data_IF_905835871330
#
_entry.id   IF_905835871330
#
_cell.length_a   1.000
_cell.length_b   1.000
_cell.length_c   1.000
_cell.angle_alpha   90.00
_cell.angle_beta   90.00
_cell.angle_gamma   90.00
#
_symmetry.space_group_name_H-M   'P 1'
#
loop_
_entity.id
_entity.type
_entity.pdbx_description
1 polymer ?
#
# COMPACT_ATOMS: atom_id res chain seq x y z
N UNK A 1 21.47 54.55 10.23
CA UNK A 1 21.83 53.11 10.94
C UNK A 1 20.64 53.08 12.09
N UNK A 2 19.98 51.93 11.44
CA UNK A 2 20.57 50.60 11.12
C UNK A 2 18.95 49.97 10.75
N UNK A 3 19.16 49.13 9.78
CA UNK A 3 17.68 48.20 9.40
C UNK A 3 17.88 47.32 10.57
N UNK A 4 16.33 46.14 10.40
CA UNK A 4 16.86 44.71 9.84
C UNK A 4 15.77 44.09 10.20
N UNK A 5 15.37 43.63 9.04
CA UNK A 5 14.22 42.64 8.86
C UNK A 5 14.79 41.54 9.27
N UNK A 6 14.23 40.75 10.34
CA UNK A 6 14.74 39.02 10.70
C UNK A 6 13.82 38.64 11.35
N UNK A 7 12.40 38.43 10.57
CA UNK A 7 11.57 37.82 11.07
C UNK A 7 11.16 36.79 10.40
N UNK A 8 10.70 36.95 8.64
CA UNK A 8 10.12 36.24 8.06
C UNK A 8 10.94 35.15 7.26
N UNK A 9 12.44 35.27 7.31
CA UNK A 9 13.05 34.37 6.39
C UNK A 9 12.78 32.86 7.32
N UNK A 10 12.90 32.71 8.43
CA UNK A 10 12.73 31.37 9.03
C UNK A 10 11.23 30.26 8.59
N UNK A 11 10.36 31.10 8.13
CA UNK A 11 8.88 30.02 7.61
C UNK A 11 9.34 29.36 6.55
N UNK A 12 10.41 29.74 5.56
CA UNK A 12 9.58 29.97 4.33
C UNK A 12 10.79 28.70 4.12
N UNK A 13 11.79 28.33 4.78
CA UNK A 13 12.69 27.07 4.33
C UNK A 13 12.58 25.97 4.95
N UNK A 14 11.35 25.95 5.76
CA UNK A 14 10.89 24.60 6.68
C UNK A 14 9.30 24.06 5.26
N UNK A 15 9.38 24.85 4.49
CA UNK A 15 8.74 23.99 3.51
C UNK A 15 9.23 23.45 2.36
N UNK A 16 9.70 24.26 1.86
CA UNK A 16 10.85 23.91 0.88
C UNK A 16 11.67 22.48 0.52
N UNK A 17 11.68 22.36 2.08
CA UNK A 17 12.47 20.80 2.01
C UNK A 17 11.46 19.43 2.10
N UNK A 18 10.17 19.41 1.82
CA UNK A 18 9.19 18.96 1.45
C UNK A 18 8.91 18.14 -0.23
N UNK A 19 9.44 19.18 -0.92
CA UNK A 19 9.35 18.64 -2.23
C UNK A 19 10.98 17.69 -2.82
N UNK A 20 10.64 16.70 -2.31
CA UNK A 20 11.69 15.74 -3.05
C UNK A 20 11.28 15.09 -4.13
N UNK A 21 11.63 15.18 -5.28
CA UNK A 21 11.31 14.66 -6.60
C UNK A 21 10.95 13.13 -6.35
N UNK A 22 9.83 12.77 -5.95
CA UNK A 22 9.62 11.08 -5.63
C UNK A 22 9.66 10.45 -7.04
N UNK A 23 10.32 9.63 -6.89
CA UNK A 23 10.63 8.32 -7.89
C UNK A 23 9.07 7.51 -8.02
N UNK A 24 8.47 7.82 -9.57
CA UNK A 24 7.15 7.36 -9.40
C UNK A 24 7.48 5.61 -9.63
N UNK A 25 6.89 4.84 -8.86
CA UNK A 25 7.45 3.41 -9.38
C UNK A 25 5.93 2.89 -10.26
N UNK A 26 6.77 1.91 -11.16
CA UNK A 26 5.68 0.85 -12.00
C UNK A 26 4.58 0.26 -11.83
N UNK A 27 3.52 1.03 -11.02
CA UNK A 27 2.60 -0.42 -10.36
C UNK A 27 1.49 -1.17 -10.88
N UNK A 28 1.62 -1.20 -12.37
CA UNK A 28 0.92 -1.22 -13.38
C UNK A 28 0.50 -2.98 -13.17
N UNK A 29 1.61 -4.06 -12.91
CA UNK A 29 1.91 -5.24 -12.56
C UNK A 29 0.97 -5.72 -11.42
N UNK A 30 0.24 -4.88 -11.07
CA UNK A 30 -0.55 -5.49 -9.22
C UNK A 30 -1.91 -5.07 -10.20
N UNK A 31 -2.14 -4.44 -11.56
CA UNK A 31 -3.46 -4.32 -11.61
C UNK A 31 -4.31 -5.06 -11.30
N UNK A 32 -3.98 -6.32 -12.12
CA UNK A 32 -5.04 -7.96 -12.22
C UNK A 32 -5.13 -8.29 -10.43
N UNK A 33 -4.29 -8.38 -9.51
CA UNK A 33 -4.77 -8.69 -8.50
C UNK A 33 -5.72 -7.92 -7.88
N UNK A 34 -5.75 -5.97 -7.77
CA UNK A 34 -6.35 -5.46 -7.41
C UNK A 34 -7.95 -5.39 -7.92
N UNK A 35 -7.72 -5.87 -9.16
CA UNK A 35 -9.04 -6.09 -9.91
C UNK A 35 -9.66 -7.14 -9.26
N UNK A 36 -8.92 -8.30 -9.56
CA UNK A 36 -10.15 -9.39 -9.02
C UNK A 36 -10.45 -9.18 -7.33
N UNK A 37 -9.44 -8.54 -6.59
CA UNK A 37 -10.06 -8.42 -5.03
C UNK A 37 -11.20 -7.60 -5.08
N UNK A 38 -11.32 -6.02 -6.07
CA UNK A 38 -12.24 -5.52 -5.80
C UNK A 38 -13.77 -5.55 -6.23
N UNK A 39 -13.68 -6.84 -7.60
CA UNK A 39 -14.63 -6.68 -8.71
C UNK A 39 -15.21 -8.10 -8.40
N UNK A 40 -14.60 -8.93 -7.67
CA UNK A 40 -14.71 -10.19 -7.43
C UNK A 40 -15.41 -10.54 -6.28
N UNK A 41 -16.77 -10.34 -5.85
CA UNK A 41 -17.27 -11.08 -4.39
C UNK A 41 -17.31 -11.95 -4.08
N UNK A 42 -16.10 -12.73 -3.74
CA UNK A 42 -16.11 -14.23 -2.66
C UNK A 42 -16.20 -13.91 -1.57
N UNK A 43 -17.51 -14.79 -0.85
CA UNK A 43 -17.29 -15.05 0.31
C UNK A 43 -15.99 -15.33 1.36
N UNK A 44 -15.30 -16.37 1.01
CA UNK A 44 -14.75 -17.28 1.30
C UNK A 44 -13.41 -16.46 1.49
N UNK A 45 -12.92 -15.10 0.86
CA UNK A 45 -12.03 -14.18 0.97
C UNK A 45 -11.57 -14.15 2.69
N UNK A 46 -10.62 -13.72 3.18
CA UNK A 46 -10.07 -13.40 4.87
C UNK A 46 -10.01 -11.82 5.02
N UNK A 47 -10.12 -11.37 3.78
CA UNK A 47 -10.57 -9.72 3.84
C UNK A 47 -11.45 -9.66 2.80
N UNK A 48 -12.50 -8.47 2.74
CA UNK A 48 -13.25 -8.24 1.56
C UNK A 48 -12.72 -6.74 1.43
N UNK A 49 -12.58 -6.23 -0.10
CA UNK A 49 -12.67 -4.30 -0.06
C UNK A 49 -13.73 -3.95 0.63
N UNK A 50 -13.96 -2.71 1.25
CA UNK A 50 -14.06 -1.71 1.62
C UNK A 50 -15.36 -1.02 0.94
N UNK A 51 -16.41 -0.83 0.76
CA UNK A 51 -16.79 0.90 -0.19
C UNK A 51 -16.13 2.00 0.06
N UNK A 52 -15.68 2.69 -1.16
CA UNK A 52 -14.40 3.50 -0.72
C UNK A 52 -13.18 3.60 -0.38
N UNK A 53 -12.91 2.05 0.04
CA UNK A 53 -11.23 1.76 0.18
C UNK A 53 -10.18 2.47 -0.53
N UNK A 54 -9.37 3.27 0.19
CA UNK A 54 -8.26 3.68 -0.19
C UNK A 54 -7.74 3.11 -1.18
N UNK A 55 -6.61 4.50 -1.94
CA UNK A 55 -5.53 3.56 -2.73
C UNK A 55 -4.36 4.03 -2.51
N UNK A 56 -3.12 3.74 -2.48
CA UNK A 56 -2.02 4.82 -2.28
C UNK A 56 -1.41 5.33 -3.38
N UNK A 57 -1.05 5.69 -3.62
CA UNK A 57 -0.03 6.77 -5.02
C UNK A 57 0.99 6.07 -4.99
N UNK A 58 1.56 5.54 -6.25
CA UNK A 58 2.83 5.31 -7.09
C UNK A 58 4.13 5.65 -6.21
N UNK A 59 3.71 6.70 -5.73
CA UNK A 59 4.65 7.87 -4.77
C UNK A 59 4.73 7.35 -3.26
N UNK A 60 3.94 6.31 -2.78
CA UNK A 60 3.72 5.91 -1.40
C UNK A 60 4.09 4.42 -1.04
N UNK A 61 5.77 4.48 -1.37
CA UNK A 61 6.09 3.44 -1.75
C UNK A 61 6.70 2.44 -0.67
N UNK A 62 6.60 3.35 0.48
CA UNK A 62 6.98 2.48 1.67
C UNK A 62 5.50 1.82 2.33
N UNK A 63 4.71 2.04 2.31
CA UNK A 63 3.17 2.01 2.59
C UNK A 63 2.56 0.90 1.86
N UNK A 64 3.15 0.73 0.29
CA UNK A 64 3.00 -0.41 -0.59
C UNK A 64 3.63 -1.36 -0.45
N UNK A 65 5.11 -1.39 0.33
CA UNK A 65 5.95 -2.21 0.71
C UNK A 65 5.39 -3.14 1.70
N UNK A 66 5.02 -2.47 2.74
CA UNK A 66 4.79 -2.60 4.14
C UNK A 66 3.41 -3.52 3.68
N UNK A 67 2.50 -2.89 2.63
CA UNK A 67 1.52 -4.29 2.25
C UNK A 67 1.90 -4.98 1.69
N UNK A 68 3.00 -5.41 0.95
CA UNK A 68 3.60 -6.20 0.26
C UNK A 68 3.89 -7.48 1.59
N UNK A 69 4.92 -6.59 2.80
CA UNK A 69 5.25 -7.81 3.66
C UNK A 69 4.04 -8.13 4.51
N UNK A 70 3.17 -7.39 4.62
CA UNK A 70 1.89 -8.23 5.28
C UNK A 70 1.21 -9.35 4.73
N UNK A 71 1.18 -9.04 3.82
CA UNK A 71 0.58 -10.00 2.64
C UNK A 71 1.54 -11.70 2.89
N UNK A 72 3.09 -11.28 2.77
CA UNK A 72 3.99 -12.85 2.56
C UNK A 72 3.84 -13.77 3.91
N UNK A 73 3.16 -14.92 3.48
CA UNK A 73 3.27 -16.34 4.74
C UNK A 73 4.21 -16.33 5.21
N UNK A 74 4.64 -17.34 6.08
CA UNK A 74 6.01 -18.37 6.79
C UNK A 74 6.73 -18.68 6.04
N UNK A 75 5.91 -19.55 4.40
CA UNK A 75 6.75 -20.26 3.80
C UNK A 75 7.44 -19.13 2.42
N UNK A 76 7.23 -18.02 2.75
CA UNK A 76 7.48 -17.30 2.03
C UNK A 76 7.08 -16.79 1.13
N UNK A 77 5.58 -17.22 0.52
CA UNK A 77 4.88 -16.78 -0.72
C UNK A 77 3.60 -16.26 -0.07
N UNK A 78 3.21 -15.73 -0.79
CA UNK A 78 1.78 -14.49 -0.67
C UNK A 78 0.58 -15.40 -1.22
N UNK A 79 -0.61 -15.10 -1.04
CA UNK A 79 -1.67 -15.37 -1.40
C UNK A 79 -2.51 -14.96 -2.87
N UNK A 80 -3.07 -15.17 -3.21
CA UNK A 80 -3.94 -14.59 -5.08
C UNK A 80 -5.05 -13.53 -4.56
N UNK A 81 -4.83 -12.91 -5.62
CA UNK A 81 -5.98 -11.42 -5.61
C UNK A 81 -6.03 -10.45 -4.47
N UNK A 82 -4.94 -10.01 -4.49
CA UNK A 82 -5.14 -8.68 -3.34
C UNK A 82 -4.74 -7.68 -4.07
N UNK A 83 -4.55 -6.40 -3.57
CA UNK A 83 -4.74 -5.03 -3.85
C UNK A 83 -3.35 -5.14 -2.78
N UNK A 84 -2.07 -4.73 -3.36
CA UNK A 84 -0.87 -3.94 -2.91
C UNK A 84 -1.27 -2.50 -2.87
N UNK A 85 -2.02 -1.72 -3.55
CA UNK A 85 -2.39 -0.38 -3.06
C UNK A 85 -3.31 0.16 -1.98
N UNK A 86 -4.16 -0.97 -1.59
CA UNK A 86 -5.25 -1.15 -0.69
C UNK A 86 -4.50 -0.41 0.64
N UNK A 87 -5.36 0.99 1.30
CA UNK A 87 -5.01 1.56 2.27
C UNK A 87 -5.94 0.91 3.27
N UNK A 88 -5.69 -0.10 3.67
CA UNK A 88 -6.28 -1.31 5.06
C UNK A 88 -6.54 -0.65 6.17
N UNK A 89 -8.04 -1.26 6.26
CA UNK A 89 -8.36 -0.83 7.69
C UNK A 89 -7.67 -1.83 9.14
N UNK A 90 -7.52 -1.37 10.14
CA UNK A 90 -7.19 -1.75 10.80
C UNK A 90 -6.97 -3.07 11.46
N UNK A 91 -8.72 -3.61 11.41
CA UNK A 91 -9.02 -4.49 11.34
C UNK A 91 -8.96 -5.50 10.25
N UNK A 92 -8.79 -5.29 9.12
CA UNK A 92 -8.55 -5.62 7.97
C UNK A 92 -7.07 -6.33 7.91
N UNK A 93 -5.72 -4.99 8.62
CA UNK A 93 -4.54 -6.07 9.00
C UNK A 93 -4.44 -6.71 10.06
N UNK A 94 -4.92 -6.70 10.93
CA UNK A 94 -5.22 -7.94 11.91
C UNK A 94 -5.74 -8.89 11.31
N UNK A 95 -6.63 -8.98 10.68
CA UNK A 95 -7.13 -10.72 10.15
C UNK A 95 -5.73 -10.85 8.77
N UNK A 96 -5.43 -10.09 7.98
CA UNK A 96 -4.25 -10.53 7.44
C UNK A 96 -3.07 -11.22 8.06
N UNK A 97 -2.56 -10.87 9.01
CA UNK A 97 -1.39 -11.21 10.16
C UNK A 97 -1.85 -12.13 10.58
N UNK A 98 -3.38 -12.41 10.78
CA UNK A 98 -3.60 -13.72 11.57
C UNK A 98 -3.25 -15.13 10.38
N UNK A 99 -3.36 -14.89 8.89
CA UNK A 99 -3.63 -15.92 8.09
C UNK A 99 -2.14 -15.85 7.94
N UNK A 100 -0.75 -15.71 8.52
CA UNK A 100 0.56 -15.58 8.20
C UNK A 100 1.12 -16.75 7.82
N UNK A 101 0.53 -17.65 9.09
CA UNK A 101 0.80 -19.90 8.86
C UNK A 101 0.12 -20.57 7.60
N UNK A 102 -0.69 -19.41 6.49
CA UNK A 102 -1.50 -20.42 5.59
C UNK A 102 -0.56 -21.24 4.73
N UNK A 103 -0.84 -22.06 4.27
CA UNK A 103 -0.34 -22.41 2.98
C UNK A 103 -0.77 -22.00 1.63
N UNK A 104 -1.46 -21.10 1.64
CA UNK A 104 -2.32 -20.83 0.21
C UNK A 104 -1.52 -19.84 -0.69
N UNK A 105 -0.17 -20.25 -1.06
CA UNK A 105 0.79 -19.77 -1.65
C UNK A 105 0.62 -20.02 -2.48
N UNK A 106 0.78 -18.56 -4.12
CA UNK A 106 0.77 -18.93 -5.61
C UNK A 106 2.05 -18.24 -5.57
N UNK A 107 3.15 -18.66 -6.67
CA UNK A 107 3.81 -17.94 -7.66
C UNK A 107 2.96 -17.20 -9.33
N UNK A 108 1.87 -17.80 -9.32
CA UNK A 108 1.26 -17.10 -10.56
C UNK A 108 -0.40 -16.72 -9.93
N UNK A 109 -1.03 -15.68 -10.13
CA UNK A 109 -2.28 -15.02 -10.69
C UNK A 109 -3.19 -16.03 -11.41
N UNK A 110 -2.71 -16.43 -12.69
CA UNK A 110 -3.10 -17.20 -13.72
C UNK A 110 -3.43 -18.77 -14.15
N UNK A 111 -2.78 -19.46 -12.81
CA UNK A 111 -3.31 -21.03 -12.77
C UNK A 111 -4.93 -21.58 -12.75
N UNK A 112 -4.63 -21.90 -14.27
CA UNK A 112 -5.93 -22.92 -14.66
C UNK A 112 -6.65 -23.81 -13.35
#
# INVERSE_FOLDING_TARGET
MKLWITGVCFLCCVAMAMAEDRVEFDVRGFGDGASHWRRIKDPNRFIQAEEGQGVYKPTEIREIAANILLFQRSNGGWPKDYDMLAVLTEGQREKVAATREREDTSFDNHNI
#
